data_IF_621210905953
#
_entry.id   IF_621210905953
#
_cell.length_a   1.000
_cell.length_b   1.000
_cell.length_c   1.000
_cell.angle_alpha   90.00
_cell.angle_beta   90.00
_cell.angle_gamma   90.00
#
_symmetry.space_group_name_H-M   'P 1'
#
loop_
_entity.id
_entity.type
_entity.pdbx_description
1 polymer ?
#
# COMPACT_ATOMS: atom_id res chain seq x y z
N UNK A 1 -14.36 -11.84 27.37
CA UNK A 1 -13.21 -11.50 27.76
C UNK A 1 -12.31 -10.00 26.78
N UNK A 2 -12.28 -9.29 27.03
CA UNK A 2 -11.80 -7.98 26.07
C UNK A 2 -10.21 -8.09 26.76
N UNK A 3 -9.14 -7.80 25.77
CA UNK A 3 -7.71 -7.35 26.00
C UNK A 3 -7.04 -8.65 26.66
N UNK A 4 -7.78 -10.14 26.02
CA UNK A 4 -7.34 -11.22 26.41
C UNK A 4 -5.76 -11.43 26.89
N UNK A 5 -4.37 -10.26 25.78
CA UNK A 5 -2.83 -10.51 25.79
C UNK A 5 -2.31 -10.22 26.91
N UNK A 6 -3.32 -8.90 27.74
CA UNK A 6 -3.35 -8.37 29.37
C UNK A 6 -3.82 -9.51 30.18
N UNK A 7 -3.99 -10.28 30.33
CA UNK A 7 -4.39 -11.56 31.07
C UNK A 7 -3.68 -12.42 30.75
N UNK A 8 -3.09 -12.92 29.39
CA UNK A 8 -2.66 -14.65 29.00
C UNK A 8 -1.76 -13.75 27.86
N UNK A 9 -0.28 -13.43 28.86
CA UNK A 9 0.52 -13.07 28.20
C UNK A 9 1.53 -14.28 27.85
N UNK A 10 2.55 -14.35 26.50
CA UNK A 10 3.39 -15.65 26.42
C UNK A 10 4.38 -15.71 27.29
N UNK A 11 4.57 -17.07 27.84
CA UNK A 11 5.16 -17.44 28.69
C UNK A 11 6.65 -17.03 28.80
N UNK A 12 7.39 -16.07 29.47
CA UNK A 12 8.60 -15.24 29.74
C UNK A 12 8.50 -14.37 30.59
N UNK A 13 7.39 -14.29 31.03
CA UNK A 13 7.10 -12.65 32.26
C UNK A 13 7.02 -13.52 34.11
N UNK A 14 7.20 -12.32 34.78
CA UNK A 14 7.12 -12.66 35.95
C UNK A 14 6.09 -13.92 36.40
N UNK A 15 6.70 -14.56 37.72
CA UNK A 15 5.52 -15.41 37.89
C UNK A 15 4.17 -15.16 39.05
N UNK A 16 3.94 -14.12 38.94
CA UNK A 16 2.53 -13.62 39.15
C UNK A 16 1.29 -13.94 37.97
N UNK A 17 2.08 -13.18 36.68
CA UNK A 17 0.92 -13.43 35.25
C UNK A 17 1.18 -15.25 34.77
N UNK A 18 1.89 -15.68 34.90
CA UNK A 18 1.72 -16.99 34.73
C UNK A 18 0.79 -17.95 35.87
N UNK A 19 0.67 -17.52 36.61
CA UNK A 19 -0.81 -18.09 37.96
C UNK A 19 -1.95 -17.79 37.11
N UNK A 20 -1.88 -16.82 36.56
CA UNK A 20 -3.14 -16.04 35.86
C UNK A 20 -3.76 -16.69 35.07
N UNK A 21 -2.65 -16.98 33.99
CA UNK A 21 -2.80 -17.69 33.09
C UNK A 21 -2.84 -19.14 33.01
N UNK A 22 -2.55 -19.69 33.92
CA UNK A 22 -3.12 -21.65 34.33
C UNK A 22 -4.25 -21.56 35.41
N UNK A 23 -4.39 -20.33 35.95
CA UNK A 23 -6.16 -20.70 36.06
C UNK A 23 -7.77 -20.42 35.06
N UNK A 24 -6.87 -19.46 34.29
CA UNK A 24 -7.81 -19.37 32.86
C UNK A 24 -7.80 -20.09 31.86
N UNK A 25 -6.84 -21.10 31.75
CA UNK A 25 -6.64 -22.60 31.25
C UNK A 25 -7.57 -23.28 31.74
N UNK A 26 -7.36 -23.77 33.20
CA UNK A 26 -8.18 -24.41 33.87
C UNK A 26 -9.86 -23.96 33.55
N UNK A 27 -10.57 -22.70 33.89
CA UNK A 27 -11.30 -22.30 33.87
C UNK A 27 -12.22 -22.42 32.20
N UNK A 28 -11.33 -22.55 31.33
CA UNK A 28 -11.61 -22.60 29.83
C UNK A 28 -11.80 -23.87 29.74
N UNK A 29 -10.64 -25.06 29.71
CA UNK A 29 -10.98 -26.66 30.19
C UNK A 29 -12.19 -27.48 30.72
N UNK A 30 -12.56 -26.28 31.85
CA UNK A 30 -13.61 -26.52 32.56
C UNK A 30 -15.12 -26.41 31.89
N UNK A 31 -15.42 -25.33 31.52
CA UNK A 31 -16.56 -24.64 30.38
C UNK A 31 -16.40 -25.52 28.93
N UNK A 32 -15.84 -26.15 28.59
CA UNK A 32 -15.69 -26.66 27.30
C UNK A 32 -17.01 -28.04 27.21
N UNK A 33 -17.32 -28.43 28.33
CA UNK A 33 -18.15 -29.28 28.45
C UNK A 33 -19.51 -29.23 28.23
N UNK A 34 -19.72 -27.89 28.94
CA UNK A 34 -21.02 -27.20 28.85
C UNK A 34 -21.98 -26.19 27.64
N UNK A 35 -22.63 -26.80 27.19
CA UNK A 35 -23.36 -26.70 26.17
C UNK A 35 -24.21 -25.32 26.00
N UNK A 36 -24.34 -24.61 27.08
CA UNK A 36 -24.80 -23.39 27.22
C UNK A 36 -23.89 -21.95 27.51
N UNK A 37 -22.48 -22.49 27.36
CA UNK A 37 -21.59 -21.27 27.96
C UNK A 37 -20.25 -20.77 26.53
N UNK A 38 -20.80 -19.71 25.96
CA UNK A 38 -19.55 -19.68 24.48
C UNK A 38 -18.68 -18.37 25.30
N UNK A 39 -17.52 -18.49 25.37
CA UNK A 39 -16.27 -17.67 25.98
C UNK A 39 -16.23 -17.40 24.30
N UNK A 40 -16.07 -15.55 24.30
CA UNK A 40 -15.34 -14.53 23.23
C UNK A 40 -14.30 -14.17 23.86
N UNK A 41 -12.91 -14.38 23.28
CA UNK A 41 -11.92 -13.59 23.00
C UNK A 41 -11.91 -12.19 22.57
N UNK A 42 -11.03 -11.13 22.78
CA UNK A 42 -10.93 -10.02 21.65
C UNK A 42 -9.44 -10.07 22.02
N UNK A 43 -8.67 -9.46 21.51
CA UNK A 43 -7.00 -9.15 21.48
C UNK A 43 -6.59 -8.31 20.13
N UNK A 44 -5.69 -7.24 20.24
CA UNK A 44 -4.93 -6.22 18.93
C UNK A 44 -3.43 -7.36 18.93
N UNK A 45 -2.98 -8.43 19.68
CA UNK A 45 -2.34 -9.40 19.46
C UNK A 45 -2.05 -10.33 20.19
N UNK A 46 -2.25 -11.65 18.90
CA UNK A 46 -2.85 -12.73 19.06
C UNK A 46 -1.55 -13.76 19.36
N UNK A 47 -0.18 -13.06 18.64
CA UNK A 47 1.04 -13.23 18.87
C UNK A 47 1.55 -13.32 19.81
N UNK A 48 1.12 -12.03 20.93
CA UNK A 48 1.14 -12.31 22.57
C UNK A 48 0.67 -13.27 23.35
N UNK A 49 -0.25 -13.25 23.05
CA UNK A 49 -1.49 -14.80 23.65
C UNK A 49 -0.07 -16.18 23.68
N UNK A 50 -0.77 -16.83 25.17
CA UNK A 50 0.19 -17.91 25.65
C UNK A 50 -0.91 -18.61 24.29
N UNK A 51 0.55 -19.25 23.23
CA UNK A 51 0.13 -20.46 22.54
C UNK A 51 -0.77 -21.53 23.20
N UNK A 52 -0.85 -21.85 24.20
CA UNK A 52 -2.06 -22.59 25.17
C UNK A 52 -3.39 -22.61 24.76
N UNK A 53 -3.44 -20.79 24.75
CA UNK A 53 -4.66 -20.86 24.40
C UNK A 53 -5.74 -21.30 23.18
N UNK A 54 -4.41 -21.02 22.38
CA UNK A 54 -4.95 -21.38 20.68
C UNK A 54 -5.41 -22.63 20.63
N UNK A 55 -5.30 -24.21 21.53
CA UNK A 55 -5.47 -25.30 21.16
C UNK A 55 -6.65 -25.86 21.64
N UNK A 56 -7.17 -26.73 20.43
CA UNK A 56 -8.11 -27.23 20.34
C UNK A 56 -9.36 -27.06 21.51
N UNK A 57 -10.58 -27.39 22.06
CA UNK A 57 -10.78 -27.17 23.05
C UNK A 57 -10.48 -25.84 24.47
N UNK A 58 -10.42 -25.16 23.47
CA UNK A 58 -10.37 -23.11 24.62
C UNK A 58 -10.55 -22.54 23.55
N UNK A 59 -9.54 -21.91 22.71
CA UNK A 59 -9.73 -21.06 21.87
C UNK A 59 -9.71 -21.42 20.45
N UNK A 60 -10.21 -22.71 20.23
CA UNK A 60 -10.34 -23.32 18.80
C UNK A 60 -11.16 -22.75 17.55
N UNK A 61 -11.31 -21.60 17.52
CA UNK A 61 -11.80 -20.44 16.68
C UNK A 61 -11.54 -19.19 16.90
N UNK A 62 -10.63 -18.79 15.46
CA UNK A 62 -10.05 -17.37 15.61
C UNK A 62 -10.87 -16.48 14.77
N UNK A 63 -11.25 -15.58 14.78
CA UNK A 63 -12.27 -14.58 13.93
C UNK A 63 -11.08 -13.30 13.69
N UNK A 64 -10.83 -13.14 12.74
CA UNK A 64 -9.96 -11.62 12.65
C UNK A 64 -10.92 -10.56 12.05
N UNK A 65 -11.08 -9.66 12.72
CA UNK A 65 -11.82 -8.20 12.41
C UNK A 65 -10.95 -7.42 11.88
N UNK A 66 -10.71 -7.59 10.08
CA UNK A 66 -10.16 -6.23 9.76
C UNK A 66 -10.66 -4.49 9.66
N UNK A 67 -10.33 -4.01 8.90
CA UNK A 67 -10.62 -2.35 8.52
C UNK A 67 -11.60 -2.35 8.15
N UNK A 68 -12.86 -1.77 7.98
CA UNK A 68 -13.97 -2.16 6.77
C UNK A 68 -13.67 -1.59 5.45
N UNK A 69 -14.67 -2.46 4.96
CA UNK A 69 -14.56 -2.31 3.27
C UNK A 69 -15.06 -0.96 2.85
N UNK A 70 -15.11 -0.37 1.72
CA UNK A 70 -15.95 1.00 1.64
C UNK A 70 -17.48 1.11 1.81
N UNK A 71 -17.89 0.05 1.03
CA UNK A 71 -19.38 -0.57 1.69
C UNK A 71 -19.58 -0.40 3.05
N UNK A 72 -18.95 -1.25 3.33
CA UNK A 72 -18.85 -0.94 5.47
C UNK A 72 -18.82 0.34 6.11
N UNK A 73 -18.17 1.07 5.20
CA UNK A 73 -17.44 2.26 6.38
C UNK A 73 -18.92 2.89 6.02
N UNK A 74 -19.55 3.02 4.65
CA UNK A 74 -20.82 3.68 4.13
C UNK A 74 -21.43 3.09 5.04
N UNK A 75 -21.91 2.15 5.38
CA UNK A 75 -22.88 1.44 6.06
C UNK A 75 -23.03 1.95 7.65
N UNK A 76 -21.59 2.29 8.30
CA UNK A 76 -20.89 2.33 9.40
C UNK A 76 -21.26 3.70 9.13
N UNK A 77 -21.05 4.62 8.62
CA UNK A 77 -21.00 6.20 8.72
C UNK A 77 -22.62 6.07 8.41
N UNK A 78 -23.53 5.63 8.35
CA UNK A 78 -24.92 6.16 7.84
C UNK A 78 -25.22 5.87 9.16
N UNK A 79 -25.10 4.96 9.79
CA UNK A 79 -25.55 4.07 11.33
C UNK A 79 -25.19 5.10 12.23
N UNK A 80 -23.88 5.63 12.03
CA UNK A 80 -23.13 6.93 12.99
C UNK A 80 -23.96 8.59 12.33
N UNK A 81 -24.23 8.55 11.52
CA UNK A 81 -24.73 9.71 10.79
C UNK A 81 -26.34 9.87 11.24
N UNK A 82 -26.79 8.56 11.52
CA UNK A 82 -28.09 8.63 11.55
C UNK A 82 -28.89 9.71 12.70
N UNK A 83 -27.66 9.32 13.83
CA UNK A 83 -27.89 10.45 14.81
C UNK A 83 -28.00 11.69 14.89
N UNK A 84 -27.33 12.21 13.96
CA UNK A 84 -26.80 13.43 13.62
C UNK A 84 -27.55 14.73 12.78
N UNK A 85 -27.64 15.72 13.15
CA UNK A 85 -28.57 16.72 12.25
C UNK A 85 -27.59 16.99 10.86
N UNK A 86 -27.14 16.35 9.90
CA UNK A 86 -26.59 16.03 8.90
C UNK A 86 -26.95 16.75 7.41
N UNK A 87 -26.69 17.77 6.85
CA UNK A 87 -26.95 18.26 5.21
C UNK A 87 -27.18 17.46 4.23
N UNK A 88 -28.45 17.76 3.26
CA UNK A 88 -28.64 16.67 2.46
C UNK A 88 -27.53 16.87 1.12
N UNK A 89 -26.73 18.12 1.26
CA UNK A 89 -25.32 18.08 0.59
C UNK A 89 -24.50 17.43 1.17
N UNK A 90 -24.21 16.70 2.25
CA UNK A 90 -23.15 16.17 2.32
C UNK A 90 -23.44 14.30 1.89
N UNK A 91 -22.30 14.32 0.94
CA UNK A 91 -22.63 12.68 0.14
C UNK A 91 -21.47 11.30 1.22
N UNK A 92 -22.01 10.71 1.66
CA UNK A 92 -21.66 9.47 2.70
C UNK A 92 -20.63 8.67 1.33
N UNK A 93 -21.01 8.54 0.15
CA UNK A 93 -20.29 7.72 -0.30
C UNK A 93 -18.67 8.23 -0.42
N UNK A 94 -19.00 9.48 -1.31
CA UNK A 94 -17.72 10.60 -0.81
C UNK A 94 -16.78 10.32 0.17
N UNK A 95 -17.63 10.51 1.75
CA UNK A 95 -16.59 10.35 3.14
C UNK A 95 -16.21 9.00 3.16
N UNK A 96 -17.03 7.91 2.66
CA UNK A 96 -16.74 6.62 2.50
C UNK A 96 -15.03 6.29 1.61
N UNK A 97 -15.12 6.93 0.65
CA UNK A 97 -13.84 6.75 -0.46
C UNK A 97 -12.67 7.84 0.35
N UNK A 98 -12.96 8.81 1.37
CA UNK A 98 -11.91 9.08 1.95
C UNK A 98 -11.33 8.91 3.44
N UNK A 99 -12.20 8.02 3.92
CA UNK A 99 -11.73 7.28 4.99
C UNK A 99 -10.91 6.00 5.14
N UNK A 100 -10.40 5.92 4.13
CA UNK A 100 -9.49 4.69 3.20
C UNK A 100 -8.77 4.36 5.34
N UNK A 101 -8.96 3.17 5.79
CA UNK A 101 -8.33 2.74 6.33
C UNK A 101 -8.41 3.21 8.26
N UNK A 102 -9.57 4.28 8.04
CA UNK A 102 -10.43 4.26 9.50
C UNK A 102 -11.28 3.04 10.27
N UNK A 103 -10.85 2.75 11.11
CA UNK A 103 -11.31 1.93 12.08
C UNK A 103 -12.90 2.68 12.50
N UNK A 104 -14.46 1.92 12.78
CA UNK A 104 -15.24 2.20 13.31
C UNK A 104 -15.39 3.59 14.33
N UNK A 105 -14.41 3.28 15.63
CA UNK A 105 -14.03 4.16 16.33
C UNK A 105 -13.28 5.70 15.50
N UNK A 106 -12.56 5.35 14.29
CA UNK A 106 -11.92 6.94 14.16
C UNK A 106 -13.15 7.54 13.59
N UNK A 107 -13.95 6.66 12.92
CA UNK A 107 -15.38 7.45 11.55
C UNK A 107 -15.94 8.24 12.84
N UNK A 108 -16.40 7.33 13.84
CA UNK A 108 -16.95 7.75 15.11
C UNK A 108 -16.67 9.11 15.61
N UNK A 109 -15.50 9.36 15.70
CA UNK A 109 -14.48 10.78 16.15
C UNK A 109 -14.46 11.71 15.25
N UNK A 110 -14.41 11.25 13.71
CA UNK A 110 -14.29 12.23 12.61
C UNK A 110 -16.10 12.64 12.79
N UNK A 111 -16.92 11.96 13.09
CA UNK A 111 -18.41 12.51 12.89
C UNK A 111 -18.27 13.52 14.32
N UNK A 112 -18.16 13.33 15.11
CA UNK A 112 -18.22 14.22 16.29
C UNK A 112 -17.11 15.43 16.41
N UNK A 113 -15.88 15.17 15.62
CA UNK A 113 -15.15 16.33 15.60
C UNK A 113 -15.98 16.95 14.45
N UNK A 114 -16.20 16.45 12.93
CA UNK A 114 -16.97 17.49 12.62
C UNK A 114 -18.60 18.26 12.93
N UNK A 115 -18.61 17.29 14.06
CA UNK A 115 -20.06 18.44 14.56
C UNK A 115 -19.58 19.62 15.32
N UNK A 116 -18.32 19.11 16.39
CA UNK A 116 -17.82 20.07 17.18
C UNK A 116 -17.44 21.38 16.46
N UNK A 117 -16.59 21.18 15.31
CA UNK A 117 -16.86 22.47 13.93
C UNK A 117 -18.10 22.97 13.46
N UNK A 118 -19.51 22.09 13.37
CA UNK A 118 -20.11 22.77 12.91
C UNK A 118 -20.95 24.01 14.11
N UNK A 119 -20.74 23.46 15.58
CA UNK A 119 -20.72 24.16 16.73
C UNK A 119 -20.01 24.75 17.03
N UNK A 120 -18.61 25.57 16.37
CA UNK A 120 -18.22 26.77 16.67
C UNK A 120 -18.33 26.73 15.32
N UNK A 121 -18.93 26.78 14.05
CA UNK A 121 -19.31 27.99 13.25
C UNK A 121 -20.94 28.45 13.54
N UNK A 122 -21.29 27.57 13.96
CA UNK A 122 -22.90 28.34 14.13
C UNK A 122 -22.54 29.31 14.92
N UNK A 123 -23.24 30.51 15.24
CA UNK A 123 -23.81 31.55 15.91
C UNK A 123 -24.37 31.54 16.94
N UNK A 124 -24.11 31.98 18.19
CA UNK A 124 -24.63 32.10 19.16
C UNK A 124 -25.96 31.88 19.60
N UNK A 125 -27.37 31.70 18.59
CA UNK A 125 -28.72 31.79 18.23
C UNK A 125 -29.24 30.71 17.52
N UNK A 126 -28.22 30.24 17.09
CA UNK A 126 -29.07 28.52 15.95
C UNK A 126 -29.32 27.52 17.32
N UNK A 127 -30.68 27.19 17.39
CA UNK A 127 -30.47 25.88 17.95
C UNK A 127 -30.52 24.46 18.02
N UNK A 128 -30.21 24.70 16.39
CA UNK A 128 -29.74 23.00 15.57
C UNK A 128 -29.23 23.38 14.94
N UNK A 129 -27.42 23.20 14.94
CA UNK A 129 -26.32 23.08 14.13
C UNK A 129 -26.51 22.13 13.21
N UNK A 130 -26.34 22.57 11.76
CA UNK A 130 -26.53 21.48 10.83
C UNK A 130 -24.85 21.23 10.20
N UNK A 131 -24.67 19.75 10.52
CA UNK A 131 -23.24 19.32 9.48
C UNK A 131 -23.01 19.27 8.54
N UNK A 132 -22.41 20.38 7.80
CA UNK A 132 -21.56 20.42 6.51
C UNK A 132 -20.40 19.53 6.31
N UNK A 133 -20.22 19.46 4.45
CA UNK A 133 -19.04 19.13 4.17
C UNK A 133 -17.99 19.92 4.66
N UNK A 134 -18.21 20.95 4.77
CA UNK A 134 -16.39 21.67 4.80
C UNK A 134 -16.59 21.66 6.95
N UNK A 135 -16.79 21.07 7.36
CA UNK A 135 -16.32 20.65 8.81
C UNK A 135 -15.87 19.21 8.76
N UNK A 136 -16.82 18.65 7.67
CA UNK A 136 -15.85 17.08 7.56
C UNK A 136 -14.28 17.57 7.44
N UNK A 137 -14.38 18.28 5.93
CA UNK A 137 -12.91 18.72 5.77
C UNK A 137 -11.79 19.18 6.46
N UNK A 138 -12.43 19.72 7.10
CA UNK A 138 -11.96 20.50 8.32
C UNK A 138 -11.42 18.89 9.85
N UNK A 139 -12.51 18.19 9.92
CA UNK A 139 -12.16 17.32 10.96
C UNK A 139 -11.00 16.57 10.51
N UNK A 140 -11.27 15.52 9.17
CA UNK A 140 -10.21 15.40 8.25
C UNK A 140 -8.68 15.63 8.48
N UNK A 141 -8.63 17.44 9.23
CA UNK A 141 -6.93 17.89 9.58
C UNK A 141 -6.87 17.28 10.64
N UNK A 142 -7.52 16.67 11.56
CA UNK A 142 -7.24 16.39 12.62
C UNK A 142 -7.42 15.48 13.29
N UNK A 143 -8.41 13.94 13.20
CA UNK A 143 -8.77 12.86 12.77
C UNK A 143 -8.06 12.53 12.04
N UNK A 144 -6.62 11.78 12.26
CA UNK A 144 -5.80 10.60 11.54
C UNK A 144 -6.20 9.29 12.03
N UNK A 145 -6.48 8.24 10.80
CA UNK A 145 -6.71 6.88 11.47
C UNK A 145 -5.99 6.14 12.05
N UNK A 146 -6.84 5.46 12.81
CA UNK A 146 -5.77 4.46 13.85
C UNK A 146 -5.19 3.54 13.50
N UNK A 147 -5.60 2.95 12.55
CA UNK A 147 -4.77 1.96 11.72
C UNK A 147 -3.27 1.97 10.98
N UNK A 148 -2.93 3.54 10.96
CA UNK A 148 -1.64 3.99 11.06
C UNK A 148 -1.06 4.16 12.22
N UNK A 149 -1.35 4.35 13.38
CA UNK A 149 -0.73 4.55 14.42
C UNK A 149 -0.09 3.17 14.81
N UNK A 150 -0.31 2.26 14.83
CA UNK A 150 0.55 0.78 14.61
C UNK A 150 1.20 0.30 14.03
N UNK A 151 1.54 1.26 12.46
CA UNK A 151 2.35 0.22 11.65
C UNK A 151 3.17 1.33 11.24
N UNK A 152 4.39 0.67 11.40
CA UNK A 152 5.69 0.81 10.52
C UNK A 152 5.31 0.93 9.06
N UNK A 153 5.37 1.64 8.66
CA UNK A 153 5.41 1.69 6.84
C UNK A 153 4.39 2.02 6.14
N UNK A 154 3.04 2.15 6.58
CA UNK A 154 2.21 2.70 6.23
C UNK A 154 2.05 4.35 5.89
N UNK A 155 3.07 4.95 4.70
CA UNK A 155 3.29 6.21 4.56
C UNK A 155 1.68 6.44 3.76
N UNK A 156 1.09 7.40 4.17
CA UNK A 156 0.09 8.27 4.16
C UNK A 156 0.50 8.89 2.59
N UNK A 157 -0.04 8.17 1.61
CA UNK A 157 0.05 8.74 0.38
C UNK A 157 -1.25 9.58 -0.36
N UNK A 158 -0.34 10.79 -0.55
CA UNK A 158 -0.92 12.14 -1.36
C UNK A 158 -1.63 11.11 -2.25
N UNK A 159 -3.46 10.62 -2.47
CA UNK A 159 -3.69 10.16 -3.82
C UNK A 159 -3.01 10.99 -4.85
N UNK A 160 -2.41 9.88 -5.88
CA UNK A 160 -2.08 10.42 -7.47
C UNK A 160 -2.76 10.06 -8.32
N UNK A 161 -3.31 10.66 -9.34
CA UNK A 161 -4.29 10.23 -10.27
C UNK A 161 -3.20 10.07 -11.45
N UNK A 162 -3.80 9.30 -12.53
CA UNK A 162 -2.94 8.37 -13.79
C UNK A 162 -2.56 9.78 -14.25
N UNK A 163 -3.71 10.53 -13.93
CA UNK A 163 -3.50 12.00 -15.07
C UNK A 163 -2.18 12.96 -14.34
N UNK A 164 -1.64 12.79 -13.31
CA UNK A 164 -0.35 13.05 -12.91
C UNK A 164 1.10 12.52 -12.95
N UNK A 165 1.06 11.17 -13.88
CA UNK A 165 1.70 10.24 -14.45
C UNK A 165 1.83 10.65 -15.98
N UNK A 166 2.88 11.54 -16.54
CA UNK A 166 3.30 11.72 -18.13
C UNK A 166 3.60 10.25 -18.79
N UNK A 167 3.00 10.05 -19.91
CA UNK A 167 3.74 8.93 -20.89
C UNK A 167 3.09 7.43 -20.35
N UNK A 168 4.10 6.52 -20.86
CA UNK A 168 3.69 4.67 -20.32
C UNK A 168 2.84 4.43 -20.57
N UNK A 169 2.03 4.58 -21.22
CA UNK A 169 0.69 4.19 -22.09
C UNK A 169 0.30 2.83 -21.83
N UNK A 170 1.36 1.70 -22.90
CA UNK A 170 1.62 0.55 -22.35
C UNK A 170 1.72 -0.15 -21.61
N UNK A 171 2.59 0.66 -20.10
CA UNK A 171 2.84 0.17 -19.27
C UNK A 171 1.80 0.08 -18.44
N UNK A 172 0.85 1.78 -18.37
CA UNK A 172 -0.43 1.78 -17.48
C UNK A 172 -1.30 0.54 -18.07
N UNK A 173 -1.03 0.05 -19.03
CA UNK A 173 -2.51 -0.60 -19.67
C UNK A 173 -2.09 -2.29 -19.43
N UNK A 174 -0.67 -2.31 -19.18
CA UNK A 174 -0.10 -3.63 -19.05
C UNK A 174 -0.21 -3.97 -17.47
N UNK A 175 -0.42 -2.75 -16.67
CA UNK A 175 -0.82 -2.35 -14.89
C UNK A 175 -2.28 -2.51 -14.48
N UNK A 176 -3.15 -2.03 -15.34
CA UNK A 176 -4.40 -2.14 -15.02
C UNK A 176 -4.81 -3.69 -15.65
N UNK A 177 -4.47 -4.06 -16.86
CA UNK A 177 -4.46 -5.82 -16.81
C UNK A 177 -4.49 -6.42 -15.65
N UNK A 178 -2.89 -6.08 -15.12
CA UNK A 178 -2.50 -7.41 -14.31
C UNK A 178 -3.36 -6.83 -12.72
N UNK A 179 -3.86 -6.16 -12.65
CA UNK A 179 -4.16 -5.67 -11.11
C UNK A 179 -5.61 -5.23 -10.93
N UNK A 180 -5.46 -4.11 -11.50
CA UNK A 180 -6.99 -3.82 -11.50
C UNK A 180 -8.15 -4.50 -12.10
N UNK A 181 -8.60 -4.80 -13.35
CA UNK A 181 -8.98 -6.00 -14.01
C UNK A 181 -9.25 -7.39 -13.15
N UNK A 182 -8.79 -7.41 -12.63
CA UNK A 182 -8.76 -9.08 -11.44
C UNK A 182 -9.38 -8.83 -10.65
N UNK A 183 -9.46 -7.37 -9.87
CA UNK A 183 -10.23 -7.00 -8.82
C UNK A 183 -11.80 -6.52 -9.16
N UNK A 184 -11.69 -5.55 -10.36
CA UNK A 184 -13.00 -5.21 -10.93
C UNK A 184 -13.85 -6.22 -11.55
N UNK A 185 -13.16 -6.93 -12.42
CA UNK A 185 -14.13 -8.10 -13.00
C UNK A 185 -13.57 -9.50 -12.98
N UNK A 186 -14.29 -10.11 -11.73
CA UNK A 186 -13.41 -11.56 -11.28
C UNK A 186 -13.96 -12.34 -12.26
N UNK A 187 -15.46 -11.84 -12.52
CA UNK A 187 -16.33 -13.22 -13.10
C UNK A 187 -15.85 -13.73 -14.78
N UNK A 188 -15.71 -12.63 -15.32
CA UNK A 188 -14.81 -12.16 -16.77
C UNK A 188 -13.20 -13.18 -16.90
N UNK A 189 -12.98 -13.17 -15.72
CA UNK A 189 -11.75 -14.15 -15.75
C UNK A 189 -12.03 -15.45 -15.44
N UNK A 190 -12.86 -15.95 -14.60
CA UNK A 190 -13.29 -16.92 -14.37
C UNK A 190 -14.00 -17.55 -15.58
N UNK A 191 -14.79 -16.92 -16.23
CA UNK A 191 -14.93 -17.28 -17.42
C UNK A 191 -14.35 -17.37 -19.02
N UNK A 192 -13.48 -17.05 -18.75
CA UNK A 192 -12.04 -16.94 -19.58
C UNK A 192 -11.48 -18.02 -19.50
N UNK A 193 -10.98 -18.61 -17.97
CA UNK A 193 -10.14 -19.52 -17.90
C UNK A 193 -8.97 -18.93 -17.30
N UNK A 194 -8.93 -17.78 -17.27
CA UNK A 194 -7.73 -17.39 -16.92
C UNK A 194 -7.28 -17.01 -15.25
N UNK A 195 -6.04 -17.45 -15.07
CA UNK A 195 -5.28 -17.62 -13.73
C UNK A 195 -4.95 -16.35 -13.57
N UNK A 196 -5.49 -15.76 -12.01
CA UNK A 196 -4.88 -14.27 -11.46
C UNK A 196 -3.56 -13.90 -11.24
N UNK A 197 -3.10 -13.31 -11.73
CA UNK A 197 -1.43 -13.04 -11.51
C UNK A 197 -1.34 -13.02 -9.81
N UNK A 198 -0.65 -13.50 -9.05
CA UNK A 198 -0.35 -13.17 -7.59
C UNK A 198 0.24 -12.28 -7.16
N UNK A 199 1.53 -12.03 -8.07
CA UNK A 199 2.94 -10.97 -7.81
C UNK A 199 3.07 -10.09 -9.32
N UNK A 200 3.14 -8.92 -9.10
CA UNK A 200 4.31 -8.62 -10.33
C UNK A 200 5.41 -7.46 -9.81
N UNK A 201 6.51 -7.72 -10.35
CA UNK A 201 7.21 -7.34 -10.41
C UNK A 201 8.03 -6.27 -11.64
N UNK A 202 7.79 -4.91 -10.90
CA UNK A 202 8.42 -3.84 -11.83
C UNK A 202 9.99 -3.57 -12.25
N UNK A 203 10.43 -3.40 -13.31
CA UNK A 203 11.83 -3.26 -13.78
C UNK A 203 12.46 -1.84 -14.28
N UNK A 204 13.20 -1.47 -14.20
CA UNK A 204 14.13 -0.29 -14.90
C UNK A 204 15.19 0.21 -14.59
N UNK A 205 15.07 1.86 -15.04
CA UNK A 205 15.95 2.46 -15.32
C UNK A 205 15.59 3.11 -13.03
N UNK A 206 16.41 3.29 -12.39
CA UNK A 206 15.84 4.28 -11.28
C UNK A 206 15.30 6.05 -12.05
N UNK A 207 14.36 6.67 -11.40
CA UNK A 207 14.31 7.95 -11.80
C UNK A 207 12.70 7.60 -12.49
N UNK A 208 12.03 6.74 -13.09
CA UNK A 208 11.26 6.18 -14.02
C UNK A 208 9.87 6.26 -13.29
N UNK A 209 9.56 6.45 -12.34
CA UNK A 209 8.46 6.96 -11.70
C UNK A 209 7.77 5.36 -11.06
N UNK A 210 8.49 4.65 -10.73
CA UNK A 210 7.76 3.38 -10.48
C UNK A 210 7.18 3.07 -8.97
N UNK A 211 7.90 3.50 -8.20
CA UNK A 211 6.50 4.11 -6.97
C UNK A 211 5.68 4.89 -7.34
N UNK A 212 5.88 5.84 -7.98
CA UNK A 212 4.56 6.56 -8.49
C UNK A 212 3.21 5.95 -9.22
N UNK A 213 4.04 5.32 -9.89
CA UNK A 213 2.82 3.72 -10.79
C UNK A 213 2.07 3.22 -9.99
N UNK A 214 2.74 2.71 -8.96
CA UNK A 214 1.90 1.75 -8.38
C UNK A 214 1.25 2.34 -7.28
N UNK A 215 1.50 3.66 -6.84
CA UNK A 215 0.60 4.59 -5.95
C UNK A 215 -0.41 5.07 -6.62
N UNK A 216 -0.48 5.62 -7.74
CA UNK A 216 -1.95 5.75 -8.40
C UNK A 216 -2.99 4.90 -8.67
N UNK A 217 -1.82 3.51 -8.93
CA UNK A 217 -3.13 1.96 -9.23
C UNK A 217 -3.50 2.12 -8.36
N UNK A 218 -3.31 2.03 -6.99
CA UNK A 218 -3.36 1.44 -5.42
C UNK A 218 -4.92 2.60 -5.33
N UNK A 219 -4.35 3.81 -5.47
CA UNK A 219 -5.46 5.36 -6.05
C UNK A 219 -6.64 4.81 -6.66
N UNK A 220 -5.96 4.16 -7.88
CA UNK A 220 -7.44 4.40 -8.62
C UNK A 220 -8.13 2.72 -8.45
N UNK A 221 -7.83 1.56 -7.66
CA UNK A 221 -8.72 0.64 -7.31
C UNK A 221 -9.17 0.58 -5.76
N UNK A 222 -9.00 1.85 -5.07
CA UNK A 222 -9.92 2.30 -3.78
C UNK A 222 -9.15 1.19 -2.33
N UNK A 223 -7.78 0.51 -2.94
CA UNK A 223 -7.23 -0.21 -2.46
C UNK A 223 -6.78 -0.01 -1.08
N UNK A 224 -6.39 -0.51 0.20
CA UNK A 224 -5.67 -0.92 1.28
C UNK A 224 -4.44 -0.70 0.48
N UNK A 225 -3.45 0.45 0.08
CA UNK A 225 -1.98 0.54 -0.15
C UNK A 225 -1.14 -0.24 1.41
N UNK A 226 -0.33 -0.66 1.03
CA UNK A 226 0.86 -1.04 2.23
C UNK A 226 2.02 -0.64 1.65
N UNK A 227 3.05 0.22 1.91
CA UNK A 227 4.53 0.41 1.41
C UNK A 227 5.06 -0.16 2.01
N UNK A 228 6.02 -1.26 2.17
CA UNK A 228 6.93 -1.93 2.61
C UNK A 228 9.36 -1.15 1.95
N UNK A 229 9.37 -0.03 2.28
CA UNK A 229 11.32 0.40 2.28
C UNK A 229 12.59 -0.84 2.57
N UNK A 230 12.86 -1.31 2.20
CA UNK A 230 14.31 -1.49 2.93
C UNK A 230 14.84 -1.19 4.63
N UNK A 231 14.69 0.34 4.14
CA UNK A 231 14.81 1.44 5.18
C UNK A 231 13.84 0.65 6.53
N UNK A 232 13.05 0.25 6.53
CA UNK A 232 11.91 -0.32 7.39
C UNK A 232 11.71 -1.50 7.92
N UNK A 233 12.40 -2.47 7.43
CA UNK A 233 12.35 -3.41 7.68
C UNK A 233 14.26 -3.83 8.73
N UNK A 234 15.28 -3.26 8.24
CA UNK A 234 16.58 -3.47 8.56
C UNK A 234 16.20 -2.21 9.96
N UNK A 235 15.78 -2.87 11.49
CA UNK A 235 15.91 -2.37 12.62
C UNK A 235 17.14 -2.83 13.30
N UNK A 236 18.11 -2.02 14.16
CA UNK A 236 19.10 -2.54 14.90
C UNK A 236 19.06 -3.53 15.53
N UNK A 237 17.95 -4.59 15.99
CA UNK A 237 17.18 -5.63 16.88
C UNK A 237 17.10 -6.53 15.62
N UNK A 238 17.65 -8.05 16.67
CA UNK A 238 17.78 -9.35 15.49
C UNK A 238 16.76 -10.33 15.38
N UNK A 239 16.33 -9.92 14.70
CA UNK A 239 14.76 -10.77 14.56
C UNK A 239 13.46 -9.80 14.10
N UNK A 240 13.49 -8.74 14.36
CA UNK A 240 12.35 -8.11 14.37
C UNK A 240 12.22 -7.82 12.99
N UNK A 241 13.14 -7.59 12.17
CA UNK A 241 12.29 -7.80 10.44
C UNK A 241 11.38 -8.33 10.36
N UNK A 242 11.84 -10.26 10.23
CA UNK A 242 10.65 -11.25 10.16
C UNK A 242 9.35 -11.01 10.70
N UNK A 243 8.77 -10.59 12.24
CA UNK A 243 7.85 -10.51 12.64
C UNK A 243 7.33 -9.07 11.85
N UNK A 244 8.08 -8.15 11.99
CA UNK A 244 7.68 -7.07 10.75
C UNK A 244 6.80 -7.42 9.66
N UNK A 245 7.88 -8.43 9.05
CA UNK A 245 7.35 -8.49 7.51
C UNK A 245 5.75 -9.54 7.50
N UNK A 246 5.74 -10.62 8.83
CA UNK A 246 4.87 -11.10 8.46
C UNK A 246 3.81 -10.32 9.42
N UNK A 247 3.73 -9.53 9.67
CA UNK A 247 2.81 -8.65 10.52
C UNK A 247 1.96 -7.52 9.10
N UNK A 248 2.75 -7.19 8.79
CA UNK A 248 2.63 -6.36 7.88
C UNK A 248 1.72 -6.91 6.20
N UNK A 249 2.28 -8.40 6.17
CA UNK A 249 1.10 -9.38 5.36
C UNK A 249 -0.17 -9.74 6.42
N UNK A 250 0.06 -10.22 7.50
CA UNK A 250 -1.54 -10.70 8.20
C UNK A 250 -2.27 -9.15 8.17
N UNK A 251 -1.62 -8.05 8.29
CA UNK A 251 -2.62 -6.68 8.17
C UNK A 251 -3.48 -6.36 6.96
N UNK A 252 -2.15 -6.50 6.05
CA UNK A 252 -3.01 -6.55 4.26
C UNK A 252 -3.78 -7.52 4.16
N UNK A 253 -3.80 -8.99 4.90
CA UNK A 253 -4.91 -9.51 4.15
C UNK A 253 -6.22 -9.32 5.24
N UNK A 254 -6.16 -8.73 6.44
CA UNK A 254 -6.98 -8.13 7.31
C UNK A 254 -7.55 -6.82 6.49
N UNK A 255 -7.15 -6.15 5.80
CA UNK A 255 -7.31 -4.69 4.96
C UNK A 255 -7.62 -5.16 3.38
N UNK A 256 -8.43 -6.68 3.16
CA UNK A 256 -8.17 -6.70 1.58
C UNK A 256 -9.90 -6.02 1.41
N UNK A 257 -9.48 -5.46 -0.12
CA UNK A 257 -8.79 -5.92 -1.06
C UNK A 257 -7.30 -4.78 -0.56
N UNK A 258 -6.31 -5.18 -1.09
CA UNK A 258 -4.96 -5.06 -0.30
C UNK A 258 -4.10 -4.61 -1.18
N UNK A 259 -3.08 -3.78 -1.64
CA UNK A 259 -1.65 -4.03 -2.19
C UNK A 259 -0.86 -4.20 -1.57
N UNK A 260 0.02 -4.89 -1.42
CA UNK A 260 1.61 -4.71 -0.97
C UNK A 260 2.61 -4.34 -1.58
N UNK A 261 3.37 -3.20 -1.45
CA UNK A 261 4.42 -2.88 -2.26
C UNK A 261 5.94 -2.83 -1.78
N UNK A 262 6.51 -3.48 -2.14
CA UNK A 262 7.61 -4.01 -1.71
C UNK A 262 8.77 -2.76 -2.60
N UNK A 263 9.31 -1.76 -2.57
CA UNK A 263 9.73 -1.25 -3.17
C UNK A 263 11.36 -1.52 -2.65
N UNK A 264 12.15 -1.04 -3.45
CA UNK A 264 13.63 -1.00 -3.67
C UNK A 264 14.38 -3.04 -2.79
N UNK A 265 12.95 -3.70 -3.70
CA UNK A 265 13.29 -5.30 -3.17
C UNK A 265 14.93 -6.22 -3.11
N UNK A 266 15.90 -5.48 -3.81
CA UNK A 266 16.52 -5.19 -4.14
C UNK A 266 17.76 -5.29 -2.71
N UNK A 267 17.25 -3.78 -2.21
CA UNK A 267 18.41 -3.40 -1.01
C UNK A 267 17.68 -4.53 0.19
N UNK A 268 16.57 -5.34 0.02
CA UNK A 268 15.47 -5.86 0.81
C UNK A 268 16.44 -7.12 1.12
N UNK A 269 16.44 -7.93 -0.34
CA UNK A 269 17.03 -9.35 -0.35
C UNK A 269 18.28 -9.37 -0.49
N UNK A 270 19.18 -8.64 -1.20
CA UNK A 270 20.56 -8.43 -1.87
C UNK A 270 20.66 -9.78 -2.70
N UNK A 271 22.03 -10.21 -3.69
CA UNK A 271 22.07 -11.01 -4.26
C UNK A 271 23.02 -12.17 -3.27
N UNK A 272 21.92 -13.94 -3.59
CA UNK A 272 22.84 -15.04 -2.65
C UNK A 272 24.48 -15.12 -2.66
N UNK A 273 25.17 -14.02 -3.27
CA UNK A 273 26.31 -14.35 -3.52
C UNK A 273 27.72 -13.33 -3.22
N UNK A 274 28.00 -13.25 -2.67
CA UNK A 274 29.41 -12.75 -2.19
C UNK A 274 30.27 -13.16 -0.91
N UNK A 275 29.54 -12.82 0.08
CA UNK A 275 29.78 -12.15 1.61
C UNK A 275 29.83 -13.48 2.40
N UNK A 276 30.62 -14.32 2.68
CA UNK A 276 30.73 -15.32 4.06
C UNK A 276 30.55 -14.63 4.93
N UNK A 277 30.63 -13.77 5.53
CA UNK A 277 30.16 -13.31 6.98
C UNK A 277 28.99 -11.98 7.40
N UNK A 278 28.31 -12.31 7.63
CA UNK A 278 27.49 -11.22 7.79
C UNK A 278 25.61 -11.18 7.62
N UNK A 279 25.31 -12.58 6.66
CA UNK A 279 23.84 -12.10 5.56
C UNK A 279 22.92 -13.41 5.88
N UNK A 280 23.27 -13.40 7.23
CA UNK A 280 21.75 -14.44 7.92
C UNK A 280 20.60 -13.53 8.27
N UNK A 281 20.46 -12.64 8.03
CA UNK A 281 19.54 -11.65 8.20
C UNK A 281 18.79 -11.44 6.90
N UNK A 282 19.12 -11.09 5.92
CA UNK A 282 18.70 -11.36 4.72
C UNK A 282 18.02 -12.65 4.18
N UNK A 283 18.84 -13.63 3.94
CA UNK A 283 18.22 -15.45 3.91
C UNK A 283 17.21 -15.35 4.80
N UNK A 284 16.78 -15.13 5.93
CA UNK A 284 15.82 -15.28 6.74
C UNK A 284 14.76 -14.79 6.00
N UNK A 285 15.08 -13.28 6.40
CA UNK A 285 13.53 -12.10 5.94
C UNK A 285 12.97 -12.83 4.02
N UNK A 286 14.47 -13.31 3.25
CA UNK A 286 14.06 -13.95 1.95
C UNK A 286 12.67 -14.94 2.25
N UNK A 287 13.44 -16.14 3.18
CA UNK A 287 12.59 -17.20 3.45
C UNK A 287 11.24 -16.95 4.08
N UNK A 288 11.40 -15.77 5.20
CA UNK A 288 9.98 -15.57 4.94
C UNK A 288 8.92 -15.09 4.17
N UNK A 289 9.35 -13.97 3.28
CA UNK A 289 8.99 -13.63 2.18
C UNK A 289 8.27 -14.61 1.20
N UNK A 290 9.37 -15.40 1.16
CA UNK A 290 8.67 -16.80 -0.09
C UNK A 290 8.00 -17.50 0.81
N UNK A 291 7.64 -17.65 1.64
CA UNK A 291 6.88 -18.41 2.57
C UNK A 291 5.41 -17.47 2.55
N UNK A 292 5.57 -16.37 2.74
CA UNK A 292 4.37 -15.17 2.54
C UNK A 292 3.30 -15.43 1.25
N UNK A 293 4.56 -15.29 0.26
CA UNK A 293 4.16 -15.14 -1.13
C UNK A 293 3.78 -16.50 -1.75
N UNK A 294 4.15 -17.36 -1.69
CA UNK A 294 3.58 -19.37 -1.61
C UNK A 294 2.48 -19.78 -0.85
N UNK A 295 2.05 -18.73 0.45
CA UNK A 295 0.85 -18.70 1.19
C UNK A 295 0.74 -20.25 2.10
N UNK A 296 2.27 -20.64 2.31
CA UNK A 296 2.50 -21.53 2.95
C UNK A 296 2.85 -21.15 4.54
N UNK A 297 1.57 -21.56 5.22
CA UNK A 297 1.16 -21.37 6.58
C UNK A 297 -0.14 -20.45 6.77
N UNK A 298 -0.82 -20.93 6.20
CA UNK A 298 -2.34 -19.93 7.07
C UNK A 298 -3.17 -20.90 5.88
N UNK A 299 -4.50 -21.74 7.03
CA UNK A 299 -5.27 -22.49 7.08
C UNK A 299 -6.41 -21.02 7.86
N UNK A 300 -6.65 -19.82 7.47
CA UNK A 300 -7.91 -19.70 7.24
C UNK A 300 -9.07 -19.78 7.05
N UNK A 301 -10.13 -20.27 7.86
CA UNK A 301 -11.39 -20.93 7.57
C UNK A 301 -12.23 -20.07 7.50
N UNK A 302 -12.63 -19.13 6.59
CA UNK A 302 -13.76 -18.56 6.86
C UNK A 302 -15.11 -18.89 6.34
N UNK A 303 -16.70 -19.05 7.02
CA UNK A 303 -17.69 -19.39 6.81
C UNK A 303 -18.21 -17.43 6.07
N UNK A 304 -18.50 -18.31 4.49
CA UNK A 304 -19.78 -17.10 3.87
C UNK A 304 -21.06 -18.62 3.90
N UNK A 305 -21.41 -18.15 4.53
CA UNK A 305 -22.91 -18.52 5.08
C UNK A 305 -24.09 -18.21 3.81
N UNK A 306 -24.43 -19.14 2.72
CA UNK A 306 -25.97 -19.14 2.59
C UNK A 306 -26.19 -20.38 2.80
N UNK A 307 -27.13 -21.28 3.36
CA UNK A 307 -27.92 -22.83 2.84
C UNK A 307 -28.12 -23.69 1.98
N UNK A 308 -27.86 -24.79 2.30
CA UNK A 308 -28.11 -26.08 1.92
C UNK A 308 -27.30 -26.55 0.63
N UNK A 309 -26.99 -27.69 1.84
CA UNK A 309 -26.28 -29.01 0.61
C UNK A 309 -24.55 -28.69 0.70
N UNK A 310 -23.73 -29.19 1.05
CA UNK A 310 -22.24 -29.79 0.60
C UNK A 310 -21.56 -28.77 0.96
N UNK A 311 -20.48 -29.46 1.78
CA UNK A 311 -19.46 -28.45 2.59
C UNK A 311 -18.30 -28.69 1.65
N UNK A 312 -18.14 -27.68 0.83
CA UNK A 312 -17.06 -27.54 0.16
C UNK A 312 -16.20 -26.75 0.81
N UNK A 313 -14.83 -27.75 1.50
CA UNK A 313 -13.78 -26.93 2.14
C UNK A 313 -13.05 -25.58 1.06
N UNK A 314 -13.49 -24.73 0.65
CA UNK A 314 -12.79 -23.79 0.12
C UNK A 314 -10.82 -23.14 0.98
N UNK A 315 -10.10 -23.66 0.94
CA UNK A 315 -9.13 -22.37 1.58
C UNK A 315 -9.23 -21.35 0.81
N UNK A 316 -9.06 -20.28 1.92
CA UNK A 316 -9.03 -18.99 1.31
C UNK A 316 -7.69 -18.98 0.69
N UNK A 317 -7.12 -19.00 -0.22
CA UNK A 317 -5.55 -18.73 -0.92
C UNK A 317 -5.91 -16.88 -0.91
N UNK A 318 -5.09 -16.23 -1.14
CA UNK A 318 -4.93 -14.78 -1.04
C UNK A 318 -5.48 -13.70 -2.05
N UNK A 319 -6.76 -14.57 -2.15
CA UNK A 319 -7.32 -13.64 -3.34
C UNK A 319 -7.54 -12.72 -3.91
N UNK A 320 -7.44 -12.14 -2.64
CA UNK A 320 -7.25 -10.20 -2.84
C UNK A 320 -6.48 -9.84 -1.95
N UNK A 321 -5.17 -10.43 -2.14
CA UNK A 321 -3.66 -9.51 -1.76
C UNK A 321 -2.94 -10.10 -2.71
N UNK A 322 -2.68 -8.47 -3.20
CA UNK A 322 -1.66 -8.61 -4.88
C UNK A 322 -0.41 -7.71 -4.00
N UNK A 323 0.61 -8.59 -4.42
CA UNK A 323 1.86 -8.51 -4.39
C UNK A 323 2.46 -7.88 -5.22
N UNK A 324 3.06 -5.78 -5.92
CA UNK A 324 3.82 -5.58 -6.40
C UNK A 324 5.52 -5.25 -5.88
N UNK A 325 6.34 -5.38 -6.48
CA UNK A 325 7.54 -5.64 -6.20
C UNK A 325 8.62 -4.64 -7.27
N UNK A 326 8.85 -3.56 -6.56
CA UNK A 326 10.02 -2.53 -7.46
C UNK A 326 11.25 -2.56 -7.25
N UNK A 327 12.42 -2.91 -8.30
CA UNK A 327 13.81 -3.13 -8.76
C UNK A 327 14.32 -2.30 -9.48
N UNK A 328 15.81 -1.79 -9.12
CA UNK A 328 16.04 -0.73 -10.10
C UNK A 328 17.29 -2.09 -10.86
N UNK A 329 17.72 -3.07 -10.11
CA UNK A 329 18.77 -3.97 -10.32
C UNK A 329 18.15 -5.39 -10.71
N UNK A 330 17.12 -5.82 -11.68
CA UNK A 330 16.64 -6.84 -11.46
C UNK A 330 17.93 -8.13 -11.47
N UNK A 331 19.58 -7.83 -12.05
CA UNK A 331 20.71 -9.06 -11.94
C UNK A 331 20.66 -9.10 -10.25
N UNK A 332 20.17 -8.21 -9.30
CA UNK A 332 20.94 -9.18 -8.05
C UNK A 332 19.76 -9.75 -7.28
N UNK A 333 18.53 -9.94 -7.84
CA UNK A 333 17.61 -10.57 -7.56
C UNK A 333 17.27 -12.14 -7.32
N UNK A 334 16.67 -12.84 -6.36
CA UNK A 334 16.93 -14.54 -6.54
C UNK A 334 16.30 -14.54 -7.20
N UNK A 335 16.40 -15.76 -8.43
CA UNK A 335 15.62 -16.23 -9.25
C UNK A 335 14.44 -17.10 -8.56
N UNK A 336 14.00 -17.40 -7.35
CA UNK A 336 13.32 -18.09 -6.36
C UNK A 336 12.41 -16.99 -6.46
N UNK A 337 12.33 -16.19 -6.33
CA UNK A 337 11.53 -14.72 -6.45
C UNK A 337 10.20 -14.91 -7.82
N UNK A 338 11.34 -15.56 -8.88
CA UNK A 338 10.37 -15.21 -10.19
C UNK A 338 10.21 -16.12 -10.63
N UNK A 339 9.62 -17.51 -9.97
CA UNK A 339 9.47 -18.80 -10.28
C UNK A 339 8.09 -18.50 -10.62
N UNK A 340 7.03 -19.21 -11.53
CA UNK A 340 5.80 -19.24 -11.38
C UNK A 340 5.09 -19.41 -9.89
N UNK A 341 4.14 -18.87 -9.63
CA UNK A 341 3.28 -19.07 -8.55
C UNK A 341 3.81 -18.00 -7.41
N UNK A 342 4.36 -16.74 -7.82
CA UNK A 342 5.09 -16.04 -6.58
C UNK A 342 5.50 -14.29 -7.64
N UNK A 343 6.08 -13.69 -8.41
CA UNK A 343 6.16 -12.54 -9.41
C UNK A 343 6.03 -12.88 -10.59
N UNK A 344 4.99 -13.38 -10.56
CA UNK A 344 4.49 -14.21 -12.20
C UNK A 344 4.74 -13.26 -13.41
N UNK A 345 4.24 -11.99 -13.36
CA UNK A 345 4.07 -10.37 -14.29
C UNK A 345 5.15 -9.78 -13.90
N UNK A 346 6.39 -9.74 -14.59
CA UNK A 346 7.29 -8.79 -15.17
C UNK A 346 7.58 -7.74 -15.65
N UNK A 347 7.25 -6.31 -15.62
CA UNK A 347 6.45 -5.22 -16.30
C UNK A 347 7.90 -4.78 -16.50
N UNK A 348 8.41 -4.45 -17.75
CA UNK A 348 9.79 -3.11 -17.80
C UNK A 348 9.33 -1.99 -17.99
N UNK A 349 9.68 -1.28 -17.06
CA UNK A 349 9.45 0.24 -17.48
C UNK A 349 10.39 1.04 -18.06
N UNK A 350 10.42 1.57 -19.74
CA UNK A 350 11.45 2.48 -19.98
C UNK A 350 11.46 3.25 -19.83
N UNK A 351 12.37 3.63 -20.30
CA UNK A 351 12.80 5.22 -19.78
C UNK A 351 12.04 6.30 -20.78
N UNK A 352 11.54 7.82 -20.84
CA UNK A 352 10.46 8.18 -21.11
C UNK A 352 10.98 8.94 -22.77
N UNK A 353 10.01 8.26 -23.64
CA UNK A 353 9.94 8.65 -25.28
C UNK A 353 9.99 10.44 -24.99
N UNK A 354 10.27 10.45 -26.12
CA UNK A 354 10.07 12.02 -27.07
C UNK A 354 8.54 12.89 -26.30
N UNK A 355 7.91 11.72 -27.13
CA UNK A 355 6.11 12.19 -26.47
C UNK A 355 6.13 11.75 -24.84
N UNK A 356 6.63 10.79 -24.38
CA UNK A 356 6.72 10.90 -22.97
C UNK A 356 6.95 12.09 -21.81
N UNK A 357 8.43 12.70 -22.66
CA UNK A 357 9.06 13.32 -21.97
C UNK A 357 7.88 15.19 -21.85
N UNK A 358 7.58 15.24 -23.04
CA UNK A 358 6.24 16.20 -23.09
C UNK A 358 5.60 16.15 -22.02
N UNK A 359 4.98 15.14 -22.26
CA UNK A 359 3.86 15.11 -20.71
C UNK A 359 4.21 14.93 -19.79
N UNK A 360 5.46 14.31 -19.29
CA UNK A 360 6.15 14.65 -18.08
C UNK A 360 6.59 16.56 -18.26
N UNK A 361 7.00 16.86 -18.84
CA UNK A 361 7.14 18.58 -18.35
C UNK A 361 5.78 19.00 -18.52
N UNK A 362 4.62 18.97 -19.40
CA UNK A 362 3.41 19.23 -18.98
C UNK A 362 2.90 19.06 -17.80
N UNK A 363 3.18 18.17 -17.16
CA UNK A 363 2.64 17.80 -15.68
C UNK A 363 3.23 18.18 -14.41
N UNK A 364 4.84 18.85 -15.08
CA UNK A 364 5.82 18.88 -13.97
C UNK A 364 5.73 20.65 -13.88
N UNK A 365 5.13 21.43 -14.83
CA UNK A 365 4.81 22.43 -15.11
C UNK A 365 3.51 22.84 -14.98
N UNK A 366 2.28 22.28 -14.53
CA UNK A 366 0.67 22.59 -14.38
C UNK A 366 0.70 23.66 -13.20
N UNK A 367 1.85 23.54 -12.63
CA UNK A 367 1.91 24.08 -10.92
C UNK A 367 2.68 25.01 -11.07
N UNK A 368 3.53 25.47 -11.81
CA UNK A 368 4.93 26.45 -11.94
C UNK A 368 4.00 27.55 -13.15
N UNK A 369 4.28 29.01 -12.95
CA UNK A 369 3.85 30.40 -13.78
C UNK A 369 5.09 30.14 -14.61
N UNK A 370 5.16 29.66 -16.11
CA UNK A 370 5.72 29.38 -17.30
C UNK A 370 5.28 31.49 -17.85
N UNK A 371 6.51 31.42 -18.39
CA UNK A 371 6.45 32.40 -19.36
C UNK A 371 5.77 32.22 -21.27
N UNK A 372 5.47 33.02 -21.54
CA UNK A 372 4.71 32.83 -23.07
C UNK A 372 5.74 32.37 -24.34
N UNK A 373 7.40 32.59 -23.46
CA UNK A 373 8.44 32.25 -24.54
C UNK A 373 8.75 31.00 -23.97
N UNK A 374 8.05 29.90 -23.20
CA UNK A 374 8.61 28.53 -23.26
C UNK A 374 8.18 27.20 -24.25
N UNK A 375 8.85 27.05 -24.71
CA UNK A 375 8.02 25.74 -25.97
C UNK A 375 8.66 24.21 -24.91
N UNK A 376 7.69 24.01 -24.28
CA UNK A 376 7.99 22.54 -23.69
C UNK A 376 8.36 21.28 -24.91
N UNK A 377 8.07 21.63 -26.19
CA UNK A 377 8.01 20.59 -27.56
C UNK A 377 10.05 21.12 -27.57
N UNK A 378 10.36 22.65 -27.66
CA UNK A 378 11.69 22.24 -27.61
C UNK A 378 12.51 21.29 -26.40
N UNK A 379 12.08 22.31 -25.34
CA UNK A 379 12.62 21.00 -24.12
C UNK A 379 12.64 19.66 -24.50
N UNK A 380 11.32 19.15 -24.52
CA UNK A 380 11.13 17.71 -24.75
C UNK A 380 12.51 16.73 -25.86
N UNK A 381 12.87 18.05 -26.74
CA UNK A 381 13.68 17.48 -28.06
C UNK A 381 15.49 17.60 -27.21
N UNK A 382 15.43 18.03 -26.31
CA UNK A 382 16.85 18.50 -26.25
C UNK A 382 17.34 17.40 -24.43
N UNK A 383 15.90 16.73 -24.10
CA UNK A 383 16.02 16.35 -22.79
C UNK A 383 16.20 15.64 -23.00
N UNK A 384 17.28 14.51 -24.13
CA UNK A 384 17.20 13.10 -24.25
C UNK A 384 17.99 12.08 -23.53
N UNK A 385 17.50 11.30 -23.46
CA UNK A 385 17.90 10.37 -21.93
C UNK A 385 17.51 11.02 -20.70
N UNK A 386 16.58 12.21 -20.29
CA UNK A 386 16.29 11.90 -19.05
C UNK A 386 15.49 11.65 -18.03
N UNK A 387 15.41 11.15 -16.97
CA UNK A 387 14.56 10.38 -16.26
C UNK A 387 13.35 11.49 -16.03
N UNK A 388 12.12 10.64 -15.49
CA UNK A 388 11.20 11.51 -15.04
C UNK A 388 11.15 12.39 -14.04
N UNK A 389 12.32 11.86 -13.08
CA UNK A 389 13.16 12.25 -11.77
C UNK A 389 13.99 13.67 -12.76
N UNK A 390 14.92 13.51 -13.70
CA UNK A 390 15.25 14.56 -14.16
C UNK A 390 14.74 15.47 -14.62
N UNK A 391 13.99 15.24 -15.16
CA UNK A 391 12.93 16.26 -16.03
C UNK A 391 11.89 17.01 -14.81
N UNK A 392 11.71 16.65 -13.66
CA UNK A 392 11.26 17.28 -12.36
C UNK A 392 12.26 18.28 -12.00
N UNK A 393 13.60 17.46 -11.40
CA UNK A 393 14.90 18.24 -11.67
C UNK A 393 14.95 19.42 -11.85
N UNK A 394 15.14 18.91 -13.23
CA UNK A 394 15.44 20.15 -14.54
C UNK A 394 14.33 21.68 -14.29
N UNK A 395 12.83 21.75 -14.03
CA UNK A 395 11.98 22.46 -13.79
C UNK A 395 12.22 23.02 -12.12
N UNK A 396 12.58 22.05 -11.51
CA UNK A 396 12.69 22.67 -10.12
C UNK A 396 14.38 23.81 -10.12
N UNK A 397 15.25 23.62 -10.68
CA UNK A 397 16.29 24.20 -10.73
C UNK A 397 15.84 25.30 -11.55
N UNK A 398 15.29 25.32 -12.39
CA UNK A 398 15.23 26.16 -13.89
C UNK A 398 13.93 27.30 -12.50
N UNK A 399 13.29 26.86 -11.71
CA UNK A 399 12.71 28.20 -10.77
C UNK A 399 13.24 28.60 -9.98
N UNK A 400 14.63 27.96 -9.32
CA UNK A 400 15.67 28.30 -8.47
C UNK A 400 16.57 29.54 -9.05
N UNK A 401 16.72 29.29 -10.39
CA UNK A 401 17.50 30.52 -10.99
C UNK A 401 16.66 31.26 -11.22
N UNK A 402 15.68 31.28 -11.94
CA UNK A 402 14.49 32.52 -11.92
C UNK A 402 14.09 33.00 -10.77
N UNK A 403 14.48 32.55 -9.47
CA UNK A 403 14.73 33.33 -8.46
C UNK A 403 15.94 34.07 -7.98
N UNK A 404 16.50 32.94 -8.29
CA UNK A 404 17.68 33.95 -8.45
C UNK A 404 18.53 35.35 -8.86
N UNK A 405 17.84 35.28 -10.22
CA UNK A 405 18.37 36.09 -10.96
C UNK A 405 17.02 37.61 -10.81
N UNK A 406 16.25 37.33 -10.67
CA UNK A 406 15.23 38.34 -10.99
C UNK A 406 14.40 38.75 -8.97
N UNK A 407 14.62 37.91 -8.26
CA UNK A 407 14.49 38.26 -6.54
C UNK A 407 13.45 37.07 -6.39
N UNK A 408 12.46 37.84 -5.65
CA UNK A 408 12.11 36.53 -4.51
C UNK A 408 10.66 37.22 -5.05
N UNK A 409 10.20 37.96 -5.58
CA UNK A 409 8.98 39.21 -6.73
C UNK A 409 8.66 37.91 -7.78
N UNK A 410 9.75 36.87 -8.18
CA UNK A 410 9.47 36.65 -9.74
C UNK A 410 7.98 36.09 -9.94
N UNK A 411 7.30 36.41 -10.94
CA UNK A 411 6.24 35.96 -11.03
C UNK A 411 6.06 35.07 -12.42
N UNK A 412 7.48 34.84 -12.99
CA UNK A 412 7.23 33.86 -14.18
C UNK A 412 8.80 33.15 -14.56
N UNK A 413 8.55 32.10 -14.98
CA UNK A 413 9.95 31.36 -15.59
C UNK A 413 10.13 31.65 -17.18
N UNK A 414 11.22 31.80 -17.74
CA UNK A 414 11.29 32.14 -18.69
C UNK A 414 12.10 31.08 -19.69
N UNK A 415 12.17 30.60 -20.93
CA UNK A 415 12.99 29.82 -21.33
C UNK A 415 14.07 30.03 -21.50
N UNK A 416 15.07 31.40 -20.86
CA UNK A 416 16.51 31.25 -20.61
C UNK A 416 16.87 30.17 -19.45
N UNK A 417 16.45 30.43 -18.42
CA UNK A 417 16.44 29.93 -17.06
C UNK A 417 16.48 28.20 -17.62
N UNK A 418 15.66 27.51 -18.23
CA UNK A 418 15.50 26.37 -18.15
C UNK A 418 16.98 25.80 -19.19
N UNK A 419 17.47 26.88 -20.45
CA UNK A 419 18.50 26.51 -21.08
C UNK A 419 19.95 26.49 -20.24
N UNK A 420 19.99 27.85 -18.96
CA UNK A 420 21.09 27.24 -18.09
C UNK A 420 20.62 26.31 -17.21
N UNK A 421 19.56 25.65 -16.84
CA UNK A 421 19.07 24.32 -15.94
C UNK A 421 19.98 23.60 -17.03
N UNK A 422 19.69 23.14 -17.97
CA UNK A 422 19.86 22.20 -18.98
C UNK A 422 21.53 22.47 -18.73
N UNK A 423 22.50 23.47 -18.83
CA UNK A 423 24.13 23.21 -18.48
C UNK A 423 24.70 22.46 -16.93
N UNK A 424 23.15 22.85 -16.20
CA UNK A 424 23.60 21.96 -14.51
C UNK A 424 23.65 20.71 -14.41
N UNK A 425 22.02 20.54 -14.87
CA UNK A 425 21.62 19.11 -15.20
C UNK A 425 22.02 18.30 -16.40
N UNK A 426 22.45 16.66 -15.77
CA UNK A 426 23.06 16.15 -16.38
C UNK A 426 21.94 14.68 -16.37
N UNK A 427 21.96 14.23 -17.82
CA UNK A 427 21.15 12.71 -17.51
C UNK A 427 21.50 12.08 -17.26
N UNK A 428 20.57 11.09 -16.23
CA UNK A 428 21.15 10.47 -14.81
C UNK A 428 20.82 8.87 -15.98
N UNK A 429 20.23 9.18 -17.50
CA UNK A 429 20.93 7.49 -18.06
C UNK A 429 21.61 7.56 -19.26
N UNK A 430 22.25 6.51 -19.13
CA UNK A 430 23.45 6.32 -20.15
C UNK A 430 23.04 5.49 -21.49
N UNK A 431 23.54 5.48 -22.88
CA UNK A 431 23.01 4.41 -23.78
C UNK A 431 23.57 2.88 -23.21
N UNK A 432 24.67 3.02 -22.28
CA UNK A 432 25.05 1.63 -21.82
C UNK A 432 24.16 1.28 -20.76
N UNK A 433 23.25 1.72 -20.10
CA UNK A 433 22.65 1.36 -19.05
C UNK A 433 21.08 0.83 -19.90
N UNK A 434 20.91 1.70 -20.74
CA UNK A 434 19.59 1.29 -21.38
C UNK A 434 20.07 0.11 -22.27
N UNK A 435 20.86 -0.60 -22.81
CA UNK A 435 21.41 -1.53 -23.29
C UNK A 435 21.58 -2.77 -22.22
N UNK A 436 21.80 -2.61 -20.97
CA UNK A 436 21.58 -3.05 -20.36
C UNK A 436 20.29 -3.70 -20.19
N UNK A 437 19.12 -3.18 -19.84
CA UNK A 437 18.26 -3.14 -19.63
C UNK A 437 17.13 -3.96 -20.21
N UNK A 438 17.78 -3.99 -21.86
CA UNK A 438 17.13 -4.49 -22.77
C UNK A 438 17.48 -5.62 -23.20
N UNK A 439 18.70 -5.93 -22.78
CA UNK A 439 19.35 -7.19 -22.77
C UNK A 439 18.81 -8.13 -21.65
N UNK A 440 18.55 -7.55 -20.87
CA UNK A 440 18.23 -8.36 -19.84
C UNK A 440 16.97 -9.07 -20.25
N UNK A 441 16.03 -7.94 -20.08
CA UNK A 441 14.55 -8.40 -20.99
C UNK A 441 14.90 -9.12 -21.79
N UNK A 442 15.54 -9.39 -22.72
CA UNK A 442 16.14 -10.13 -23.96
C UNK A 442 16.56 -11.52 -23.55
N UNK A 443 17.84 -11.24 -22.65
CA UNK A 443 18.36 -12.41 -22.32
C UNK A 443 17.56 -13.61 -20.70
N UNK A 444 16.73 -13.07 -20.37
CA UNK A 444 16.51 -13.94 -19.08
C UNK A 444 14.83 -15.04 -19.69
N UNK A 445 15.28 -15.29 -20.88
CA UNK A 445 13.79 -15.79 -20.69
C UNK A 445 12.61 -15.64 -20.65
N UNK A 446 12.59 -14.19 -20.12
CA UNK A 446 11.38 -13.45 -20.03
C UNK A 446 10.53 -12.96 -21.56
N UNK A 447 10.40 -13.56 -22.62
CA UNK A 447 10.33 -13.43 -23.65
C UNK A 447 9.05 -14.60 -23.75
N UNK A 448 9.61 -15.77 -23.24
CA UNK A 448 9.07 -17.08 -23.31
C UNK A 448 7.48 -17.07 -22.79
N UNK A 449 6.77 -16.03 -21.97
CA UNK A 449 6.15 -15.93 -20.38
C UNK A 449 4.89 -14.86 -21.51
N UNK A 450 4.89 -14.26 -22.60
CA UNK A 450 4.16 -13.26 -23.37
C UNK A 450 3.39 -14.42 -24.13
N UNK A 451 3.31 -15.65 -24.54
CA UNK A 451 3.08 -16.57 -25.63
C UNK A 451 2.59 -18.06 -25.34
N UNK A 452 1.64 -17.97 -24.10
CA UNK A 452 1.12 -19.18 -23.91
C UNK A 452 -0.35 -18.46 -23.14
#
# INVERSE_FOLDING_TARGET
>A
LDEVDALCPRRGGRAPESRVVAQVLTLLDGASGDREVVVVGATNRPDALDPALRRPGRFDREVVIGTPTLKQRKEILQAITSKMPISSHVDLGLLAEMTVGYVGADMTALCREAAMHALLHSEKNQDDPVIDETDFLEAFKNIQPSSFRSVIGLMDIKPVDWEQIGGLEDVKLKLKQSIEWPLKFPREFVRLGLIQPKGVLLYGPPGCAKTTLVRALATSCHCSFVSVSGADLFSPFVGDSEKILSQIFRQARASTPAIVFLDEIDSILGARSASKTGCDVQERVLSVLLNELDGVGLKTIERRGSKSSQQEFQEVFNRSVMIVAATNRPDVLDTALLRPGRLDKIIYIPPPDHKGRLSILEVCTKNMPIGPDVSLENLAAETCFFSGADLRNLCTEAALLALQENGLDTTTVKQEHFLKSLKTVKPSLSRKDLALYENLFKKGGFSNLEGI
#
